data_IF_959141275261
#
_entry.id   IF_959141275261
#
_cell.length_a   1.000
_cell.length_b   1.000
_cell.length_c   1.000
_cell.angle_alpha   90.00
_cell.angle_beta   90.00
_cell.angle_gamma   90.00
#
_symmetry.space_group_name_H-M   'P 1'
#
loop_
_entity.id
_entity.type
_entity.pdbx_description
1 polymer ?
#
# COMPACT_ATOMS: atom_id res chain seq x y z
N UNK A 1 25.23 -38.04 -59.50
CA UNK A 1 24.47 -36.39 -59.03
C UNK A 1 24.61 -36.13 -57.60
N UNK A 2 26.14 -35.82 -57.05
CA UNK A 2 26.61 -35.82 -55.36
C UNK A 2 26.74 -34.73 -54.88
N UNK A 3 25.67 -34.45 -54.11
CA UNK A 3 25.44 -33.22 -53.45
C UNK A 3 26.28 -33.32 -52.65
N UNK A 4 27.08 -32.15 -52.54
CA UNK A 4 28.23 -31.58 -51.77
C UNK A 4 27.50 -31.34 -50.53
N UNK A 5 27.79 -31.73 -49.22
CA UNK A 5 26.83 -31.51 -48.15
C UNK A 5 28.10 -30.61 -47.44
N UNK A 6 28.20 -29.00 -47.90
CA UNK A 6 28.70 -27.97 -47.09
C UNK A 6 28.34 -28.49 -45.32
N UNK A 7 29.55 -28.75 -44.34
CA UNK A 7 29.43 -28.59 -43.17
C UNK A 7 29.92 -27.10 -42.72
N UNK A 8 29.34 -26.77 -41.62
CA UNK A 8 29.48 -25.37 -40.88
C UNK A 8 30.68 -25.16 -40.57
N UNK A 9 31.11 -24.00 -40.62
CA UNK A 9 32.64 -23.88 -40.33
C UNK A 9 32.23 -23.30 -38.86
N UNK A 10 33.25 -23.14 -38.09
CA UNK A 10 34.07 -22.75 -36.89
C UNK A 10 33.35 -21.72 -36.05
N UNK A 11 34.07 -20.78 -36.86
CA UNK A 11 33.63 -19.33 -37.32
C UNK A 11 32.21 -18.91 -37.32
N UNK A 12 31.47 -19.97 -38.03
CA UNK A 12 30.13 -19.39 -38.38
C UNK A 12 29.20 -19.96 -36.62
N UNK A 13 29.51 -21.27 -35.94
CA UNK A 13 29.42 -21.74 -34.68
C UNK A 13 29.30 -20.46 -33.70
N UNK A 14 30.67 -20.06 -33.97
CA UNK A 14 31.00 -19.03 -32.91
C UNK A 14 30.22 -17.71 -33.11
N UNK A 15 30.10 -17.04 -34.51
CA UNK A 15 29.08 -16.15 -34.48
C UNK A 15 27.50 -16.16 -34.13
N UNK A 16 27.08 -17.81 -34.29
CA UNK A 16 26.07 -18.23 -33.77
C UNK A 16 25.89 -18.20 -32.53
N UNK A 17 26.55 -18.85 -31.90
CA UNK A 17 26.30 -18.53 -30.33
C UNK A 17 26.41 -17.14 -29.33
N UNK A 18 27.30 -16.26 -30.01
CA UNK A 18 27.73 -14.97 -29.77
C UNK A 18 26.10 -14.05 -29.83
N UNK A 19 25.59 -14.49 -30.93
CA UNK A 19 24.00 -13.68 -31.43
C UNK A 19 22.87 -14.44 -30.39
N UNK A 20 23.08 -15.64 -30.28
CA UNK A 20 22.13 -16.25 -29.47
C UNK A 20 22.80 -15.63 -27.59
N UNK A 21 23.93 -15.48 -27.07
CA UNK A 21 24.59 -15.02 -25.73
C UNK A 21 23.82 -13.54 -25.95
N UNK A 22 23.96 -12.27 -27.03
CA UNK A 22 23.60 -10.92 -27.19
C UNK A 22 21.71 -11.37 -27.00
N UNK A 23 21.19 -11.64 -27.75
CA UNK A 23 19.72 -11.65 -27.50
C UNK A 23 19.26 -11.93 -26.58
N UNK A 24 20.15 -13.56 -25.71
CA UNK A 24 19.68 -13.67 -24.36
C UNK A 24 20.32 -12.49 -23.10
N UNK A 25 20.49 -11.94 -23.78
CA UNK A 25 20.99 -10.52 -23.08
C UNK A 25 20.34 -9.30 -22.35
N UNK A 26 19.14 -9.40 -23.48
CA UNK A 26 17.79 -8.38 -23.41
C UNK A 26 16.29 -8.45 -22.89
N UNK A 27 16.48 -10.01 -22.06
CA UNK A 27 15.66 -10.60 -21.84
C UNK A 27 15.63 -9.99 -20.15
N UNK A 28 14.84 -8.84 -19.69
CA UNK A 28 14.49 -8.23 -18.71
C UNK A 28 12.66 -9.44 -18.26
N UNK A 29 12.99 -10.19 -17.67
CA UNK A 29 11.93 -11.24 -16.97
C UNK A 29 10.96 -9.80 -15.70
N UNK A 30 9.90 -9.25 -16.59
CA UNK A 30 9.28 -8.47 -16.20
C UNK A 30 8.11 -9.45 -15.10
N UNK A 31 8.76 -10.40 -14.90
CA UNK A 31 8.08 -11.48 -13.98
C UNK A 31 8.01 -10.94 -12.18
N UNK A 32 7.58 -10.08 -12.10
CA UNK A 32 7.63 -9.84 -10.53
C UNK A 32 6.43 -8.91 -10.33
N UNK A 33 6.01 -7.96 -11.34
CA UNK A 33 4.75 -6.74 -11.11
C UNK A 33 3.57 -7.16 -10.17
N UNK A 34 3.27 -8.23 -11.71
CA UNK A 34 1.54 -8.75 -11.10
C UNK A 34 1.08 -8.98 -10.13
N UNK A 35 2.10 -10.09 -8.89
CA UNK A 35 1.63 -10.48 -7.97
C UNK A 35 1.52 -9.66 -6.64
N UNK A 36 2.74 -8.66 -6.85
CA UNK A 36 3.01 -8.12 -5.86
C UNK A 36 2.32 -6.21 -6.02
N UNK A 37 1.46 -5.93 -7.10
CA UNK A 37 0.65 -4.85 -7.32
C UNK A 37 -0.65 -5.24 -6.71
N UNK A 38 -1.35 -6.80 -7.03
CA UNK A 38 -2.51 -7.07 -6.27
C UNK A 38 -2.61 -7.44 -5.24
N UNK A 39 -1.25 -8.20 -4.19
CA UNK A 39 -1.31 -7.84 -2.63
C UNK A 39 -1.01 -6.83 -1.99
N UNK A 40 -0.53 -5.67 -2.79
CA UNK A 40 -0.81 -4.36 -2.57
C UNK A 40 -2.20 -3.20 -2.65
N UNK A 41 -3.01 -3.74 -3.80
CA UNK A 41 -4.45 -3.38 -3.82
C UNK A 41 -5.15 -3.94 -2.80
N UNK A 42 -4.99 -4.88 -2.58
CA UNK A 42 -5.31 -6.28 -1.46
C UNK A 42 -5.19 -5.32 -0.26
N UNK A 43 -4.19 -4.41 0.15
CA UNK A 43 -3.67 -3.89 1.53
C UNK A 43 -4.40 -2.87 1.47
N UNK A 44 -4.63 -1.99 0.43
CA UNK A 44 -5.57 -0.46 0.36
C UNK A 44 -6.42 -0.90 0.51
N UNK A 45 -7.36 -1.91 0.21
CA UNK A 45 -8.72 -2.47 0.60
C UNK A 45 -8.93 -3.05 1.63
N UNK A 46 -7.54 -3.64 2.31
CA UNK A 46 -7.80 -3.99 3.75
C UNK A 46 -8.02 -3.05 4.83
N UNK A 47 -7.06 -1.85 4.78
CA UNK A 47 -7.42 -0.48 5.21
C UNK A 47 -8.70 0.07 5.20
N UNK A 48 -9.22 0.43 3.94
CA UNK A 48 -9.87 0.86 3.86
C UNK A 48 -11.51 0.25 4.60
N UNK A 49 -11.72 -1.19 4.46
CA UNK A 49 -12.36 -1.81 5.17
C UNK A 49 -12.28 -2.03 6.68
N UNK A 50 -10.89 -1.62 7.10
CA UNK A 50 -10.80 -2.32 8.32
C UNK A 50 -11.18 -0.83 8.86
N UNK A 51 -10.84 0.23 8.17
CA UNK A 51 -11.38 1.67 9.09
C UNK A 51 -12.76 1.84 8.88
N UNK A 52 -13.75 1.56 7.68
CA UNK A 52 -15.23 1.38 7.87
C UNK A 52 -15.75 0.39 9.21
N UNK A 53 -15.07 -0.61 9.15
CA UNK A 53 -15.33 -1.42 10.62
C UNK A 53 -15.22 -0.38 11.71
N UNK A 54 -14.13 -0.08 12.08
CA UNK A 54 -13.63 1.10 13.17
C UNK A 54 -14.74 1.76 13.36
N UNK A 55 -15.32 2.32 11.85
CA UNK A 55 -15.74 3.48 12.88
C UNK A 55 -17.73 3.18 12.96
N UNK A 56 -17.99 2.07 12.55
CA UNK A 56 -19.10 1.26 12.56
C UNK A 56 -18.83 0.15 14.31
N UNK A 57 -17.63 0.11 14.62
CA UNK A 57 -17.66 -0.04 16.00
C UNK A 57 -17.13 1.00 16.80
N UNK A 58 -17.11 2.08 16.30
CA UNK A 58 -16.70 3.38 17.48
C UNK A 58 -18.58 3.99 17.69
N UNK A 59 -19.27 3.66 16.83
CA UNK A 59 -20.41 3.90 17.31
C UNK A 59 -21.81 2.94 17.65
N UNK A 60 -21.28 1.56 17.48
CA UNK A 60 -22.01 0.80 17.94
C UNK A 60 -21.52 0.65 19.47
N UNK A 61 -19.92 0.98 19.93
CA UNK A 61 -19.59 0.67 21.42
C UNK A 61 -19.79 2.38 21.85
N UNK A 62 -20.23 3.17 21.34
CA UNK A 62 -20.31 4.57 22.09
C UNK A 62 -19.21 5.00 22.29
N UNK A 63 -17.96 4.48 21.84
CA UNK A 63 -16.20 4.80 22.07
C UNK A 63 -15.67 4.94 21.04
N UNK A 64 -15.17 6.38 20.98
CA UNK A 64 -14.11 6.59 19.95
C UNK A 64 -12.79 5.52 20.17
N UNK A 65 -12.57 5.12 18.47
CA UNK A 65 -11.44 4.66 17.45
C UNK A 65 -10.64 5.36 16.97
N UNK A 66 -9.25 4.70 17.15
CA UNK A 66 -8.67 5.45 15.91
C UNK A 66 -7.35 4.35 15.63
N UNK A 67 -7.11 4.83 14.62
CA UNK A 67 -5.52 4.16 13.17
C UNK A 67 -4.12 5.36 13.96
N UNK A 68 -3.28 4.27 15.08
CA UNK A 68 -2.06 5.26 14.75
C UNK A 68 -1.20 4.13 13.78
N UNK A 69 -0.57 4.76 12.94
CA UNK A 69 0.50 4.50 11.77
C UNK A 69 2.16 4.91 12.59
N UNK A 70 2.55 4.16 12.71
CA UNK A 70 4.16 4.43 13.18
C UNK A 70 5.17 3.66 12.35
N UNK A 71 6.37 4.49 12.15
CA UNK A 71 7.54 4.02 11.62
C UNK A 71 8.13 2.47 12.58
N UNK A 72 8.69 1.68 11.70
CA UNK A 72 9.47 0.43 12.44
C UNK A 72 11.09 0.99 12.43
N UNK A 73 11.86 0.56 13.10
CA UNK A 73 13.28 0.66 13.49
C UNK A 73 14.24 -0.42 12.43
N UNK A 74 13.63 -0.59 11.83
CA UNK A 74 14.51 -1.64 10.78
C UNK A 74 15.43 -0.88 9.76
N UNK A 75 15.61 0.12 9.41
CA UNK A 75 16.41 0.69 8.72
C UNK A 75 15.55 0.76 7.26
N UNK A 76 14.58 0.89 6.98
CA UNK A 76 13.71 1.21 5.99
C UNK A 76 12.39 1.93 6.25
N UNK A 77 11.81 2.08 4.78
CA UNK A 77 10.69 2.03 5.24
C UNK A 77 9.48 1.22 5.25
N UNK A 78 9.31 0.97 6.91
CA UNK A 78 8.61 0.14 7.12
C UNK A 78 7.53 0.75 8.30
N UNK A 79 6.26 0.24 7.78
CA UNK A 79 5.38 1.15 9.09
C UNK A 79 4.40 -0.37 9.20
N UNK A 80 3.61 0.07 10.63
CA UNK A 80 2.59 -0.15 11.34
C UNK A 80 1.34 0.15 11.66
N UNK A 81 0.39 0.16 11.31
CA UNK A 81 -0.99 0.25 12.31
C UNK A 81 -1.60 -0.32 13.67
N UNK A 82 -1.36 0.41 14.81
CA UNK A 82 -1.98 -0.42 15.90
C UNK A 82 -3.47 0.83 15.93
N UNK A 83 -4.44 -0.33 16.13
CA UNK A 83 -5.39 0.03 16.47
C UNK A 83 -5.90 -0.12 18.21
N UNK A 84 -6.31 1.82 18.52
CA UNK A 84 -6.74 1.99 19.59
C UNK A 84 -8.05 2.50 19.97
N UNK A 85 -8.20 2.07 21.27
CA UNK A 85 -9.64 2.81 21.76
C UNK A 85 -8.97 3.78 22.93
N UNK A 86 -10.17 4.55 22.72
CA UNK A 86 -10.35 5.79 24.11
C UNK A 86 -11.04 4.98 25.30
N UNK A 87 -10.09 5.36 26.22
CA UNK A 87 -10.73 5.11 27.77
C UNK A 87 -11.11 6.34 28.72
N UNK A 88 -10.65 6.36 29.71
CA UNK A 88 -10.57 7.38 30.92
C UNK A 88 -9.08 7.52 31.02
N UNK A 89 -8.77 6.95 31.12
CA UNK A 89 -6.81 7.48 31.46
C UNK A 89 -5.90 7.48 30.22
N UNK A 90 -7.28 7.56 28.87
CA UNK A 90 -6.55 7.78 27.36
C UNK A 90 -6.69 6.83 26.41
N UNK A 91 -5.63 6.71 25.33
CA UNK A 91 -5.29 5.52 24.56
C UNK A 91 -4.92 4.26 24.85
N UNK A 92 -5.54 3.18 24.31
CA UNK A 92 -4.83 2.06 24.49
C UNK A 92 -5.46 1.12 23.73
N UNK A 93 -4.62 0.19 23.22
CA UNK A 93 -5.45 -1.10 22.17
C UNK A 93 -6.82 -1.88 23.30
N UNK A 94 -7.93 -2.13 22.35
CA UNK A 94 -9.28 -2.38 22.30
C UNK A 94 -8.84 -3.89 23.03
N UNK A 95 -9.42 -3.76 24.63
CA UNK A 95 -9.54 -5.19 25.36
C UNK A 95 -10.15 -6.19 24.91
N UNK A 96 -11.11 -5.82 23.79
CA UNK A 96 -11.51 -7.20 23.38
C UNK A 96 -11.22 -7.39 21.96
N UNK A 97 -10.13 -8.30 22.10
CA UNK A 97 -9.68 -9.03 20.09
C UNK A 97 -10.80 -9.78 19.98
N UNK A 98 -11.80 -9.22 19.36
CA UNK A 98 -12.50 -9.87 18.47
C UNK A 98 -11.46 -10.18 17.15
N UNK A 99 -10.95 -11.11 16.61
CA UNK A 99 -9.56 -11.33 15.49
C UNK A 99 -9.78 -10.06 14.03
N UNK A 100 -11.14 -9.31 14.44
CA UNK A 100 -10.78 -8.08 13.31
C UNK A 100 -9.85 -6.91 13.43
N UNK A 101 -9.70 -6.48 14.61
CA UNK A 101 -8.34 -5.40 14.90
C UNK A 101 -6.96 -6.04 15.38
N UNK A 102 -6.68 -6.72 14.30
CA UNK A 102 -5.31 -7.10 14.23
C UNK A 102 -4.42 -6.04 13.75
N UNK A 103 -3.04 -6.21 14.31
CA UNK A 103 -2.40 -4.81 13.85
C UNK A 103 -2.25 -4.23 12.09
N UNK A 104 -2.42 -3.68 11.68
CA UNK A 104 -1.87 -3.54 9.96
C UNK A 104 -0.67 -3.77 9.80
N UNK A 105 0.46 -4.33 9.09
CA UNK A 105 1.39 -4.49 8.66
C UNK A 105 0.97 -3.88 7.24
N UNK A 106 2.36 -3.05 6.85
CA UNK A 106 2.23 -2.33 5.74
C UNK A 106 3.71 -3.30 5.03
N UNK A 107 3.52 -3.36 3.89
CA UNK A 107 4.48 -3.84 2.93
C UNK A 107 6.09 -3.14 3.08
N UNK A 108 6.70 -3.99 2.60
CA UNK A 108 8.32 -2.78 2.81
C UNK A 108 8.04 -2.13 1.47
N UNK A 109 9.21 -1.55 1.22
CA UNK A 109 9.63 -0.86 -0.17
C UNK A 109 8.06 0.41 -1.01
N UNK A 110 7.09 0.62 -0.07
CA UNK A 110 6.48 1.82 -0.16
C UNK A 110 6.81 2.90 1.01
N UNK A 111 6.68 4.10 0.64
CA UNK A 111 6.81 5.25 1.67
C UNK A 111 4.98 5.80 2.02
N UNK A 112 4.94 5.46 2.69
CA UNK A 112 3.12 6.08 3.13
C UNK A 112 3.73 7.58 3.26
N UNK A 113 2.63 8.40 2.75
CA UNK A 113 1.90 9.36 3.15
C UNK A 113 1.29 9.81 3.96
N UNK A 114 0.81 10.20 4.64
CA UNK A 114 -0.57 10.31 5.55
C UNK A 114 -1.02 12.22 5.42
N UNK A 115 -2.35 12.50 4.64
CA UNK A 115 -2.11 14.36 4.70
C UNK A 115 -4.26 14.11 5.13
N UNK A 116 -4.03 14.67 6.28
CA UNK A 116 -5.39 15.18 6.86
C UNK A 116 -5.73 16.46 7.07
N UNK A 117 -6.86 16.55 6.78
CA UNK A 117 -7.78 18.14 5.79
C UNK A 117 -7.31 18.96 7.36
N UNK A 118 -6.10 20.04 6.79
CA UNK A 118 -5.91 21.18 8.27
C UNK A 118 -5.10 21.23 9.00
N UNK A 119 -4.45 20.19 7.85
CA UNK A 119 -3.13 19.77 9.35
C UNK A 119 -1.72 19.59 7.97
N UNK A 120 -0.54 19.84 8.71
CA UNK A 120 0.42 19.66 7.81
C UNK A 120 0.46 18.00 7.61
N UNK A 121 1.68 17.32 6.53
CA UNK A 121 1.55 16.09 6.42
C UNK A 121 1.90 15.43 8.04
N UNK A 122 1.75 13.98 8.03
CA UNK A 122 1.73 13.92 9.11
C UNK A 122 3.12 12.84 9.02
N UNK A 123 4.12 13.59 10.56
CA UNK A 123 5.30 12.75 10.44
C UNK A 123 5.57 11.70 11.44
N UNK A 124 5.54 10.21 10.38
CA UNK A 124 5.58 8.93 11.14
C UNK A 124 6.83 8.90 12.34
N UNK A 125 6.77 8.89 13.16
CA UNK A 125 7.80 8.32 14.83
C UNK A 125 7.74 7.36 14.62
N UNK A 126 8.79 6.64 15.09
CA UNK A 126 9.01 5.76 15.90
C UNK A 126 8.09 5.86 16.89
N UNK A 127 7.40 4.44 17.78
CA UNK A 127 6.39 3.99 18.91
C UNK A 127 7.65 3.85 20.03
N UNK A 128 7.44 4.42 21.15
CA UNK A 128 7.98 4.45 22.05
C UNK A 128 7.11 3.27 22.97
N UNK A 129 8.23 2.41 23.88
CA UNK A 129 7.55 1.30 24.48
C UNK A 129 7.04 2.20 25.06
N UNK A 130 5.48 1.19 25.93
CA UNK A 130 4.38 1.78 26.99
C UNK A 130 4.14 2.73 27.07
N UNK A 131 4.03 3.02 25.58
CA UNK A 131 3.27 4.89 25.17
C UNK A 131 1.82 4.43 23.86
N UNK A 132 1.21 5.07 24.26
CA UNK A 132 -0.11 4.98 23.23
C UNK A 132 -0.61 6.48 23.13
N UNK A 133 0.24 7.09 22.09
CA UNK A 133 -0.40 8.12 22.03
C UNK A 133 -1.45 8.45 20.90
N UNK A 134 -2.62 9.87 20.71
CA UNK A 134 -3.52 9.78 20.22
C UNK A 134 -3.37 9.56 18.49
N UNK A 135 -4.12 8.46 18.49
CA UNK A 135 -4.38 8.22 16.61
C UNK A 135 -4.27 9.04 15.78
N UNK A 136 -3.73 9.21 14.96
CA UNK A 136 -3.61 10.38 13.52
C UNK A 136 -5.02 10.00 12.84
N UNK A 137 -5.33 9.09 12.83
CA UNK A 137 -6.99 9.22 12.05
C UNK A 137 -7.83 8.92 13.51
N UNK A 138 -8.78 9.61 13.82
CA UNK A 138 -9.57 9.03 14.50
C UNK A 138 -10.98 8.91 14.41
N UNK A 139 -12.25 8.09 14.66
CA UNK A 139 -13.00 7.74 14.28
C UNK A 139 -14.24 7.76 15.37
N UNK A 140 -14.70 8.32 15.22
CA UNK A 140 -15.81 9.03 16.39
C UNK A 140 -16.53 8.19 16.53
N UNK A 141 -17.55 8.61 17.99
CA UNK A 141 -18.05 7.73 18.31
C UNK A 141 -19.35 7.86 17.43
N UNK A 142 -19.75 9.43 17.36
CA UNK A 142 -20.44 9.79 16.63
C UNK A 142 -20.97 9.91 15.21
N UNK A 143 -19.98 8.39 14.63
CA UNK A 143 -19.92 8.20 12.93
C UNK A 143 -19.24 9.48 12.16
N UNK A 144 -18.41 9.67 12.51
CA UNK A 144 -17.65 11.08 11.64
C UNK A 144 -16.16 10.24 11.94
N UNK A 145 -15.29 10.70 10.74
CA UNK A 145 -13.69 10.27 10.63
C UNK A 145 -12.99 11.55 10.53
N UNK A 146 -11.91 11.54 11.39
CA UNK A 146 -10.86 12.38 10.89
C UNK A 146 -10.60 12.49 9.36
N UNK A 147 -11.22 13.83 8.65
CA UNK A 147 -10.79 13.29 7.10
C UNK A 147 -9.49 13.55 6.65
N UNK A 148 -9.23 12.73 6.02
CA UNK A 148 -7.77 12.32 4.64
C UNK A 148 -7.81 11.82 3.68
N UNK A 149 -6.36 12.01 3.38
CA UNK A 149 -6.05 10.65 2.35
C UNK A 149 -4.84 10.04 2.66
N UNK A 150 -4.49 8.51 2.68
CA UNK A 150 -3.49 7.76 2.89
C UNK A 150 -2.79 7.56 1.30
N UNK A 151 -1.63 7.85 1.23
CA UNK A 151 -0.69 7.31 -0.09
C UNK A 151 -0.15 6.54 -0.01
N UNK A 152 0.11 5.74 -0.80
CA UNK A 152 1.46 4.73 -1.12
C UNK A 152 2.37 4.91 -2.21
N UNK A 153 3.56 4.91 -2.12
CA UNK A 153 4.49 5.20 -2.87
C UNK A 153 5.63 4.68 -3.18
N UNK A 154 6.25 4.04 -4.38
CA UNK A 154 7.36 2.89 -4.57
C UNK A 154 8.33 3.62 -3.97
N UNK A 155 9.41 3.39 -2.81
CA UNK A 155 9.79 3.58 -1.96
C UNK A 155 11.87 4.00 -3.49
N UNK A 156 11.92 3.49 -4.46
CA UNK A 156 12.53 3.50 -5.19
C UNK A 156 12.26 4.25 -6.52
N UNK A 157 11.43 3.84 -7.14
CA UNK A 157 11.14 4.83 -7.96
C UNK A 157 10.17 6.03 -7.83
N UNK A 158 9.87 6.51 -6.43
CA UNK A 158 9.19 7.72 -5.93
C UNK A 158 8.00 7.65 -7.15
N UNK A 159 7.59 6.64 -7.44
CA UNK A 159 6.03 6.75 -8.50
C UNK A 159 4.65 6.48 -7.49
N UNK A 160 3.67 7.24 -7.37
CA UNK A 160 2.24 7.18 -7.44
C UNK A 160 1.83 5.52 -7.37
N UNK A 161 1.44 4.98 -6.37
CA UNK A 161 0.88 3.96 -6.56
C UNK A 161 -0.50 4.06 -6.59
N UNK A 162 -1.14 4.21 -5.59
CA UNK A 162 -2.27 4.60 -4.86
C UNK A 162 -2.33 5.77 -3.45
N UNK A 163 -3.81 6.05 -3.97
CA UNK A 163 -4.64 7.39 -3.17
C UNK A 163 -6.19 6.29 -2.07
N UNK A 164 -5.62 5.96 -1.04
CA UNK A 164 -7.01 5.83 -0.54
C UNK A 164 -7.44 7.26 0.31
N UNK A 165 -8.65 7.55 -0.62
CA UNK A 165 -9.19 8.90 0.54
C UNK A 165 -10.60 8.58 1.09
N UNK A 166 -10.58 8.82 2.09
CA UNK A 166 -11.76 9.29 3.06
C UNK A 166 -12.33 10.86 3.27
N UNK A 167 -13.88 11.48 3.29
CA UNK A 167 -14.04 12.07 4.14
C UNK A 167 -14.84 11.92 5.55
N UNK A 168 -14.96 13.01 6.27
CA UNK A 168 -16.01 13.35 6.99
C UNK A 168 -16.73 11.75 7.80
N UNK A 169 -17.62 11.60 6.92
CA UNK A 169 -18.15 10.34 6.75
C UNK A 169 -18.25 8.96 6.25
N UNK A 170 -16.72 8.46 6.41
CA UNK A 170 -16.21 7.76 6.41
C UNK A 170 -16.27 6.71 4.66
N UNK A 171 -16.85 8.20 3.87
CA UNK A 171 -16.64 7.72 2.48
C UNK A 171 -15.67 7.62 1.89
N UNK A 172 -15.36 6.39 1.66
CA UNK A 172 -13.87 5.57 1.04
C UNK A 172 -13.85 6.03 -0.59
N UNK A 173 -12.76 6.63 -1.18
CA UNK A 173 -12.68 6.44 -2.74
C UNK A 173 -10.58 5.51 -2.93
N UNK A 174 -11.11 4.51 -3.77
CA UNK A 174 -9.80 4.33 -3.90
C UNK A 174 -9.01 4.88 -5.24
N UNK A 175 -8.02 5.23 -5.56
CA UNK A 175 -7.23 5.57 -6.58
C UNK A 175 -6.14 5.17 -7.02
N UNK A 176 -6.23 3.97 -7.85
CA UNK A 176 -5.06 3.55 -8.41
C UNK A 176 -4.26 4.48 -9.22
N UNK A 177 -2.50 4.75 -8.23
CA UNK A 177 -1.95 5.71 -9.69
C UNK A 177 -2.37 7.11 -9.48
N UNK A 178 -3.75 7.51 -8.50
CA UNK A 178 -4.23 8.77 -8.47
C UNK A 178 -5.07 9.06 -9.31
N UNK A 179 -5.81 8.06 -10.21
CA UNK A 179 -6.42 8.42 -10.97
C UNK A 179 -7.58 8.20 -10.53
N UNK A 180 -9.08 8.78 -11.14
CA UNK A 180 -9.83 9.04 -10.78
C UNK A 180 -10.84 7.52 -11.67
N UNK A 181 -11.52 6.91 -10.98
CA UNK A 181 -12.21 5.37 -11.56
C UNK A 181 -13.15 5.89 -12.98
N UNK A 182 -13.56 7.10 -12.95
CA UNK A 182 -14.50 7.76 -14.42
C UNK A 182 -13.53 7.92 -15.71
N UNK A 183 -11.92 8.34 -15.08
CA UNK A 183 -11.18 8.59 -16.13
C UNK A 183 -10.86 7.81 -16.79
N UNK A 184 -10.71 6.29 -16.11
CA UNK A 184 -10.13 5.25 -16.38
C UNK A 184 -10.90 4.52 -17.54
N UNK A 185 -12.11 5.15 -17.60
CA UNK A 185 -13.50 4.36 -18.39
C UNK A 185 -13.32 4.92 -19.83
N UNK A 186 -12.94 6.55 -19.76
CA UNK A 186 -12.59 7.42 -21.40
C UNK A 186 -11.46 7.03 -21.80
N UNK A 187 -9.86 6.27 -21.33
CA UNK A 187 -9.23 5.95 -21.76
C UNK A 187 -9.28 4.75 -22.50
N UNK A 188 -10.60 3.78 -22.09
CA UNK A 188 -10.15 2.53 -22.84
C UNK A 188 -11.39 2.62 -23.89
N UNK A 189 -11.64 3.55 -24.77
CA UNK A 189 -12.43 3.83 -25.60
C UNK A 189 -11.95 4.07 -26.68
N UNK A 190 -10.97 3.77 -27.24
CA UNK A 190 -10.41 4.48 -28.43
C UNK A 190 -9.52 3.51 -28.77
N UNK A 191 -9.15 2.26 -29.49
CA UNK A 191 -8.59 1.61 -30.49
C UNK A 191 -9.25 -0.15 -30.32
#
# INVERSE_FOLDING_TARGET
MSRVQRGFSLIEMLAVVFVVVLLTSLVSLNVGSGGADINRENKVREVAAMLSYALTEAELSGTDHGLLIHRLADGGASYRGLWLRRYDQGWAPPLSLNDAFEDLEFEPGVELELQLEEQPLVDFEMLEEDTNPPPQIILFAGGEVTPGELTWIDDRTGDLLYILRWDLFGRMQFLPKGIEPDELFEEGVFD
#
